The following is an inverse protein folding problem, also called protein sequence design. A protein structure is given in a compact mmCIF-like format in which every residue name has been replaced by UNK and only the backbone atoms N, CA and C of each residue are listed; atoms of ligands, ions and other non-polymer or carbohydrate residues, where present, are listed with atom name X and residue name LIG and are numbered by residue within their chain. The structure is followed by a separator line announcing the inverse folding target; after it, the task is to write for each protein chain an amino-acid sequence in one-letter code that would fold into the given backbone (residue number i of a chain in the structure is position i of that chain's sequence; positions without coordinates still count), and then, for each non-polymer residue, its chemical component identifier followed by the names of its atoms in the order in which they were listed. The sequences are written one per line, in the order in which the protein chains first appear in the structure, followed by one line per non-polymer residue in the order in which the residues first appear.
data_IF_987713631369
#
_entry.id   IF_987713631369
#
_cell.length_a   1.000
_cell.length_b   1.000
_cell.length_c   1.000
_cell.angle_alpha   90.00
_cell.angle_beta   90.00
_cell.angle_gamma   90.00
#
_symmetry.space_group_name_H-M   'P 1'
#
loop_
_entity.id
_entity.type
_entity.pdbx_description
1 polymer ?
#
# COMPACT_ATOMS: atom_id res chain seq x y z
N UNK A 1 13.67 -10.46 -22.87
CA UNK A 1 13.56 -10.02 -21.37
C UNK A 1 13.19 -11.30 -20.23
N UNK A 2 14.07 -11.88 -19.62
CA UNK A 2 13.07 -12.53 -18.55
C UNK A 2 12.55 -11.86 -17.77
N UNK A 3 11.65 -12.47 -17.22
CA UNK A 3 10.43 -11.87 -16.63
C UNK A 3 11.33 -12.23 -14.95
N UNK A 4 10.99 -11.03 -14.00
CA UNK A 4 11.62 -10.92 -12.61
C UNK A 4 10.95 -12.09 -12.13
N UNK A 5 9.84 -12.86 -12.31
CA UNK A 5 8.63 -13.89 -12.05
C UNK A 5 8.70 -15.37 -12.37
N UNK A 6 9.97 -15.15 -13.44
CA UNK A 6 10.10 -17.08 -14.29
C UNK A 6 10.13 -17.58 -13.04
N UNK A 7 9.03 -18.91 -13.40
CA UNK A 7 9.45 -20.36 -12.65
C UNK A 7 8.49 -20.31 -11.08
N UNK A 8 7.88 -18.59 -10.91
CA UNK A 8 6.94 -18.75 -9.22
C UNK A 8 5.90 -19.81 -10.16
N UNK A 9 5.16 -20.62 -8.62
CA UNK A 9 3.97 -21.02 -9.21
C UNK A 9 2.85 -19.92 -7.89
N UNK A 10 1.74 -20.78 -8.44
CA UNK A 10 0.65 -20.15 -7.51
C UNK A 10 1.12 -19.79 -6.09
N UNK A 11 1.57 -20.15 -5.32
CA UNK A 11 1.53 -20.47 -3.61
C UNK A 11 2.88 -19.55 -3.37
N UNK A 12 4.05 -19.34 -4.08
CA UNK A 12 5.03 -18.33 -4.12
C UNK A 12 4.45 -17.07 -4.59
N UNK A 13 3.23 -17.03 -5.87
CA UNK A 13 3.16 -15.67 -6.16
C UNK A 13 2.05 -15.40 -4.73
N UNK A 14 1.82 -15.89 -3.72
CA UNK A 14 0.56 -15.50 -2.93
C UNK A 14 1.05 -15.38 -1.83
N UNK A 15 2.81 -16.29 -1.20
CA UNK A 15 3.53 -15.38 -0.27
C UNK A 15 4.15 -14.35 -0.51
N UNK A 16 4.19 -14.29 -1.89
CA UNK A 16 5.26 -12.53 -2.18
C UNK A 16 3.96 -11.52 -1.93
N UNK A 17 2.60 -12.07 -2.30
CA UNK A 17 2.17 -10.61 -2.09
C UNK A 17 1.65 -10.74 -0.56
N UNK A 18 1.38 -12.02 0.77
CA UNK A 18 0.80 -11.73 1.74
C UNK A 18 2.39 -11.34 2.48
N UNK A 19 3.37 -11.57 1.97
CA UNK A 19 4.81 -10.70 2.86
C UNK A 19 4.50 -9.00 2.21
N UNK A 20 4.23 -8.58 1.34
CA UNK A 20 4.43 -7.28 1.03
C UNK A 20 3.36 -6.74 1.42
N UNK A 21 1.79 -7.30 2.05
CA UNK A 21 0.89 -6.99 2.45
C UNK A 21 1.07 -6.80 3.92
N UNK A 22 1.84 -7.82 4.37
CA UNK A 22 2.55 -7.79 6.00
C UNK A 22 3.34 -6.18 6.11
N UNK A 23 4.45 -6.37 5.42
CA UNK A 23 5.15 -5.07 4.64
C UNK A 23 4.25 -3.14 4.86
N UNK A 24 3.49 -3.73 4.01
CA UNK A 24 2.60 -2.27 3.84
C UNK A 24 2.02 -1.94 5.01
N UNK A 25 1.38 -2.95 6.03
CA UNK A 25 0.74 -2.69 7.30
C UNK A 25 1.26 -2.55 8.40
N UNK A 26 2.88 -2.73 8.21
CA UNK A 26 4.04 -1.79 9.52
C UNK A 26 3.86 -0.57 8.75
N UNK A 27 3.98 -0.07 7.47
CA UNK A 27 4.07 1.05 7.59
C UNK A 27 2.93 2.19 7.38
N UNK A 28 1.84 1.39 7.34
CA UNK A 28 0.15 2.51 7.76
C UNK A 28 0.54 2.37 8.96
N UNK A 29 0.49 1.30 9.57
CA UNK A 29 0.75 1.51 11.58
C UNK A 29 1.87 2.50 11.78
N UNK A 30 2.75 2.83 11.07
CA UNK A 30 3.76 3.74 11.49
C UNK A 30 2.97 5.29 10.92
N UNK A 31 2.88 5.34 10.10
CA UNK A 31 2.17 6.78 9.33
C UNK A 31 1.23 7.16 10.05
N UNK A 32 0.19 5.90 10.68
CA UNK A 32 -0.89 6.28 11.37
C UNK A 32 -0.62 7.02 13.05
N UNK A 33 0.50 6.55 13.45
CA UNK A 33 1.36 6.70 14.87
C UNK A 33 1.71 8.02 14.33
N UNK A 34 2.40 8.23 13.25
CA UNK A 34 3.55 9.45 12.55
C UNK A 34 1.96 11.13 12.65
N UNK A 35 0.64 10.28 12.77
CA UNK A 35 -0.57 11.57 12.22
C UNK A 35 -0.92 11.41 13.79
N UNK A 36 -1.28 10.34 14.65
CA UNK A 36 -0.96 10.68 16.12
C UNK A 36 -0.11 11.58 17.14
N UNK A 37 0.70 11.48 16.70
CA UNK A 37 1.97 12.09 17.41
C UNK A 37 1.83 13.85 17.06
N UNK A 38 1.76 14.20 15.72
CA UNK A 38 1.56 15.40 15.33
C UNK A 38 0.28 15.82 15.82
N UNK A 39 -0.81 15.45 15.69
CA UNK A 39 -2.16 15.82 16.70
C UNK A 39 -2.07 16.00 18.62
N UNK A 40 -1.52 15.32 18.53
CA UNK A 40 -1.06 15.40 20.36
C UNK A 40 -0.40 16.65 21.09
N UNK A 41 0.99 16.82 19.46
CA UNK A 41 2.25 17.94 19.88
C UNK A 41 1.07 19.55 19.58
N UNK A 42 0.22 19.02 18.22
CA UNK A 42 -0.90 20.57 18.33
C UNK A 42 -1.69 21.05 19.35
N UNK A 43 -2.23 19.34 20.17
CA UNK A 43 -3.12 19.70 21.30
C UNK A 43 -2.53 20.91 22.18
N UNK A 44 -0.96 19.90 22.89
CA UNK A 44 -0.06 20.87 23.59
C UNK A 44 0.14 21.72 23.55
N UNK A 45 0.97 21.99 22.12
CA UNK A 45 0.96 23.69 21.74
C UNK A 45 -0.22 24.94 22.34
N UNK A 46 -1.34 23.96 21.38
CA UNK A 46 -2.54 24.99 22.06
C UNK A 46 -2.97 24.89 23.41
N UNK A 47 -2.40 24.37 24.33
CA UNK A 47 -2.56 24.27 25.62
C UNK A 47 -1.68 25.37 26.11
N UNK A 48 -0.47 25.08 25.77
CA UNK A 48 0.72 25.64 26.41
C UNK A 48 0.55 27.41 26.14
N UNK A 49 0.40 27.82 24.86
CA UNK A 49 0.64 29.20 24.27
C UNK A 49 -0.60 29.63 23.85
N UNK A 50 -1.61 29.55 23.54
CA UNK A 50 -2.69 29.85 23.07
C UNK A 50 -2.43 30.19 21.50
N UNK A 51 -1.37 29.95 20.74
CA UNK A 51 -0.97 30.57 19.51
C UNK A 51 -0.76 28.98 18.14
N UNK A 52 -1.46 28.70 18.53
CA UNK A 52 -2.04 26.84 17.37
C UNK A 52 -1.90 27.57 16.43
N UNK A 53 -2.32 28.63 15.69
CA UNK A 53 -2.38 29.30 14.37
C UNK A 53 -0.57 29.56 13.70
N UNK A 54 0.35 29.84 14.61
CA UNK A 54 1.64 29.79 13.67
C UNK A 54 2.78 29.28 13.20
N UNK A 55 3.00 27.85 13.57
CA UNK A 55 3.70 27.05 13.75
C UNK A 55 4.00 26.31 12.79
N UNK A 56 2.65 25.85 11.83
CA UNK A 56 3.11 24.96 10.78
C UNK A 56 3.18 25.66 9.83
N UNK A 57 4.19 25.44 8.96
CA UNK A 57 4.40 25.27 7.57
C UNK A 57 3.80 23.67 7.11
N UNK A 58 2.74 24.22 6.08
CA UNK A 58 1.72 23.43 5.85
C UNK A 58 2.20 22.71 4.55
N UNK A 59 3.49 23.10 4.28
CA UNK A 59 4.39 22.48 2.18
C UNK A 59 5.13 21.59 3.24
N UNK A 60 5.60 21.49 4.75
CA UNK A 60 6.61 20.56 5.25
C UNK A 60 6.04 19.19 5.16
N UNK A 61 6.85 17.94 4.77
CA UNK A 61 6.72 16.61 5.05
C UNK A 61 6.47 16.28 6.29
N UNK A 62 6.57 16.92 7.56
CA UNK A 62 6.03 16.68 8.77
C UNK A 62 4.55 17.09 9.11
N UNK A 63 3.97 17.76 7.96
CA UNK A 63 2.83 18.82 8.25
C UNK A 63 1.67 17.61 9.00
N UNK A 64 0.47 17.66 9.63
CA UNK A 64 -0.46 17.11 10.37
C UNK A 64 -1.04 16.68 8.90
N UNK A 65 -1.25 17.29 7.77
CA UNK A 65 -1.65 17.22 6.04
C UNK A 65 -1.17 16.00 5.64
N UNK A 66 0.13 16.24 5.35
CA UNK A 66 1.23 15.67 4.61
C UNK A 66 1.00 13.93 4.82
N UNK A 67 1.14 14.11 6.87
CA UNK A 67 1.20 13.07 7.17
C UNK A 67 -0.48 11.79 7.42
N UNK A 68 -1.35 12.96 7.07
CA UNK A 68 -2.40 12.16 6.88
C UNK A 68 -2.88 11.56 5.51
N UNK A 69 -2.10 12.45 4.36
CA UNK A 69 -2.18 12.17 3.26
C UNK A 69 -1.76 10.86 2.95
N UNK A 70 0.10 10.70 3.37
CA UNK A 70 0.48 9.50 3.34
C UNK A 70 -0.27 8.09 4.06
N UNK A 71 -0.53 8.34 5.22
CA UNK A 71 -1.45 7.59 5.63
C UNK A 71 -2.52 6.54 5.01
N UNK A 72 -3.16 7.92 4.49
CA UNK A 72 -4.41 7.60 3.29
C UNK A 72 -3.96 6.93 2.01
N UNK A 73 -2.46 7.33 1.90
CA UNK A 73 -2.17 6.41 0.79
C UNK A 73 -1.56 4.91 1.02
N UNK A 74 -0.79 4.73 2.26
CA UNK A 74 -0.51 3.44 2.48
C UNK A 74 -2.22 2.30 3.22
N UNK A 75 -2.90 3.46 2.98
CA UNK A 75 -4.16 2.60 3.56
C UNK A 75 -4.70 2.38 2.25
N UNK A 76 -4.46 2.86 1.29
CA UNK A 76 -5.14 2.36 -0.34
C UNK A 76 -4.25 1.19 -0.91
N UNK A 77 -3.19 1.36 -0.74
CA UNK A 77 -2.14 0.21 -1.06
C UNK A 77 -2.45 -1.03 -0.11
N UNK A 78 -2.45 -0.83 1.00
CA UNK A 78 -2.93 -2.46 1.56
C UNK A 78 -4.46 -2.95 1.26
N UNK A 79 -5.43 -1.95 0.90
CA UNK A 79 -6.39 -2.59 0.60
C UNK A 79 -6.63 -2.84 -1.11
N UNK A 80 -5.32 -2.81 -1.49
CA UNK A 80 -5.67 -3.15 -2.86
C UNK A 80 -4.60 -4.67 -2.78
N UNK A 81 -3.86 -4.15 -2.42
CA UNK A 81 -2.95 -5.73 -2.10
C UNK A 81 -3.78 -6.81 -1.49
N UNK A 82 -4.83 -6.49 -0.63
CA UNK A 82 -5.64 -7.53 -0.08
C UNK A 82 -6.93 -7.92 -0.78
N UNK A 83 -7.50 -7.04 -1.96
CA UNK A 83 -8.00 -7.68 -2.68
C UNK A 83 -7.78 -8.32 -4.35
N UNK A 84 -5.91 -7.93 -4.35
CA UNK A 84 -5.63 -8.97 -5.35
C UNK A 84 -5.02 -10.10 -4.70
N UNK A 85 -5.14 -10.37 -3.16
CA UNK A 85 -5.17 -11.66 -2.49
C UNK A 85 -6.23 -12.22 -2.39
N UNK A 86 -7.39 -11.90 -2.39
CA UNK A 86 -8.57 -12.71 -1.72
C UNK A 86 -8.92 -13.11 -3.85
N UNK A 87 -8.55 -11.86 -4.50
CA UNK A 87 -8.83 -12.69 -6.04
C UNK A 87 -8.00 -13.51 -6.81
N UNK A 88 -6.99 -13.97 -5.83
CA UNK A 88 -6.02 -15.18 -5.99
C UNK A 88 -6.60 -16.46 -5.59
N UNK A 89 -7.74 -16.21 -4.75
CA UNK A 89 -8.57 -17.67 -4.03
C UNK A 89 -9.83 -18.16 -4.83
N UNK A 90 -10.59 -17.05 -6.08
CA UNK A 90 -11.40 -17.47 -6.90
C UNK A 90 -10.84 -18.16 -8.13
N UNK A 91 -10.47 -19.68 -8.13
CA UNK A 91 -10.10 -19.87 -9.37
C UNK A 91 -8.73 -19.98 -10.11
N UNK A 92 -8.39 -19.49 -11.22
CA UNK A 92 -6.87 -20.03 -11.61
C UNK A 92 -6.50 -18.20 -11.46
N UNK A 93 -5.12 -18.37 -10.96
CA UNK A 93 -4.50 -17.24 -10.44
C UNK A 93 -3.59 -16.25 -11.30
N UNK A 94 -3.64 -17.17 -12.63
CA UNK A 94 -3.36 -15.99 -13.45
C UNK A 94 -4.35 -15.16 -14.53
N UNK A 95 -5.39 -15.93 -14.19
CA UNK A 95 -6.67 -15.27 -14.92
C UNK A 95 -7.02 -13.89 -13.92
N UNK A 96 -7.25 -14.23 -12.51
CA UNK A 96 -7.16 -13.46 -11.31
C UNK A 96 -6.87 -11.94 -11.18
N UNK A 97 -4.88 -12.20 -11.86
CA UNK A 97 -4.45 -11.59 -11.64
C UNK A 97 -4.62 -10.50 -13.29
N UNK A 98 -4.48 -11.02 -13.99
CA UNK A 98 -4.94 -10.32 -15.52
C UNK A 98 -6.08 -9.53 -15.09
N UNK A 99 -6.99 -10.19 -14.63
CA UNK A 99 -8.30 -9.76 -13.98
C UNK A 99 -8.16 -8.06 -13.02
N UNK A 100 -7.44 -8.70 -11.67
CA UNK A 100 -6.66 -7.32 -11.35
C UNK A 100 -6.29 -6.11 -11.88
N UNK A 101 -4.96 -6.45 -12.77
CA UNK A 101 -4.57 -5.17 -13.07
C UNK A 101 -5.12 -4.88 -14.03
N UNK A 102 -6.15 -4.97 -14.53
CA UNK A 102 -7.34 -4.21 -15.75
C UNK A 102 -8.26 -2.98 -14.82
N UNK A 103 -8.76 -3.40 -13.61
CA UNK A 103 -10.00 -3.06 -12.69
C UNK A 103 -8.84 -1.95 -11.46
N UNK A 104 -7.67 -2.14 -11.35
CA UNK A 104 -7.10 -1.47 -10.33
C UNK A 104 -6.51 -0.17 -10.41
N UNK A 105 -7.09 1.42 -10.27
CA UNK A 105 -6.14 2.62 -10.75
C UNK A 105 -4.70 2.45 -10.32
N UNK A 106 -4.03 1.34 -9.52
CA UNK A 106 -2.74 2.00 -9.21
C UNK A 106 -2.19 1.05 -10.43
N UNK A 107 -1.36 1.96 -11.38
CA UNK A 107 -0.55 1.49 -12.35
C UNK A 107 0.67 1.07 -12.12
N UNK A 108 1.42 0.76 -11.24
CA UNK A 108 2.36 0.20 -10.33
C UNK A 108 1.88 -1.27 -10.01
N UNK A 109 0.81 -1.55 -9.68
CA UNK A 109 0.24 -2.79 -9.12
C UNK A 109 -0.65 -2.88 -10.22
N UNK A 110 -0.80 -2.76 -10.70
CA UNK A 110 -1.52 -3.25 -12.50
C UNK A 110 -0.09 -4.10 -13.11
N UNK A 111 0.93 -3.30 -13.20
CA UNK A 111 1.98 -3.74 -14.05
C UNK A 111 3.07 -5.04 -13.13
N UNK A 112 2.85 -5.07 -12.06
CA UNK A 112 3.26 -6.00 -10.84
C UNK A 112 2.40 -6.90 -11.44
N UNK A 113 0.95 -6.83 -11.23
CA UNK A 113 -0.11 -8.14 -11.20
C UNK A 113 0.13 -8.63 -12.39
N UNK A 114 0.24 -7.97 -13.75
CA UNK A 114 0.41 -8.24 -15.51
C UNK A 114 1.56 -9.16 -15.14
N UNK A 115 2.52 -8.83 -14.71
CA UNK A 115 4.06 -10.29 -14.79
C UNK A 115 3.57 -11.12 -13.99
N UNK A 116 2.73 -10.98 -13.07
CA UNK A 116 2.82 -12.06 -12.36
C UNK A 116 1.55 -13.13 -12.98
N UNK A 117 0.77 -12.70 -13.74
CA UNK A 117 0.27 -12.81 -14.16
C UNK A 117 1.02 -13.97 -15.20
N UNK A 118 1.63 -13.25 -16.40
CA UNK A 118 2.23 -13.64 -17.47
C UNK A 118 3.52 -15.28 -16.49
N UNK A 119 3.88 -15.12 -15.79
CA UNK A 119 4.44 -15.52 -14.64
C UNK A 119 3.95 -17.39 -14.76
N UNK A 120 2.66 -17.18 -14.44
CA UNK A 120 2.36 -18.44 -13.99
C UNK A 120 1.73 -18.88 -15.12
N UNK A 121 1.29 -18.33 -16.23
CA UNK A 121 0.63 -18.86 -17.62
C UNK A 121 1.68 -19.39 -18.56
N UNK A 122 2.90 -19.10 -18.11
CA UNK A 122 3.80 -20.60 -18.32
C UNK A 122 4.71 -21.02 -17.81
N UNK A 123 3.99 -21.23 -16.68
CA UNK A 123 4.63 -21.97 -15.42
C UNK A 123 3.94 -23.49 -15.48
N UNK A 124 2.95 -23.36 -16.51
CA UNK A 124 1.33 -24.60 -16.16
C UNK A 124 1.42 -25.12 -17.47
#
# INVERSE_FOLDING_TARGET
MMSLYAGMDAAAVRELIESRLSEERAHLGTARAAVASAYSELTVAGLVEGTAGRFYDHDSPDSPRQLRQEAQRRQQIVAELTLMLEALRSGDPAVALSLFASQTTNPLLAADAEALATALSHAA
#
